data_IF_302159765752
#
_entry.id   IF_302159765752
#
_cell.length_a   1.000
_cell.length_b   1.000
_cell.length_c   1.000
_cell.angle_alpha   90.00
_cell.angle_beta   90.00
_cell.angle_gamma   90.00
#
_symmetry.space_group_name_H-M   'P 1'
#
loop_
_entity.id
_entity.type
_entity.pdbx_description
1 polymer ?
#
# COMPACT_ATOMS: atom_id res chain seq x y z
N UNK A 1 14.17 -5.49 -5.87
CA UNK A 1 13.05 -4.52 -6.09
C UNK A 1 13.12 -3.75 -5.01
N UNK A 2 13.17 -4.90 -3.61
CA UNK A 2 12.41 -4.00 -2.06
C UNK A 2 14.38 -4.28 -1.86
N UNK A 3 14.76 -3.28 -0.81
CA UNK A 3 16.26 -3.72 -0.23
C UNK A 3 15.93 -2.95 1.38
N UNK A 4 16.11 -4.15 1.90
CA UNK A 4 16.09 -3.81 3.64
C UNK A 4 17.58 -4.23 4.18
N UNK A 5 18.10 -2.92 5.16
CA UNK A 5 19.44 -3.38 5.33
C UNK A 5 19.73 -3.14 6.86
N UNK A 6 19.23 -3.61 8.08
CA UNK A 6 20.31 -3.59 9.20
C UNK A 6 18.66 -3.09 9.85
N UNK A 7 17.23 -2.98 9.57
CA UNK A 7 16.30 -2.03 10.14
C UNK A 7 16.05 -2.75 10.94
N UNK A 8 15.68 -1.49 12.37
CA UNK A 8 15.34 -1.55 13.30
C UNK A 8 14.19 -0.66 13.81
N UNK A 9 13.00 -0.82 14.46
CA UNK A 9 11.79 -0.44 14.90
C UNK A 9 11.65 -0.48 16.46
N UNK A 10 11.85 0.59 16.98
CA UNK A 10 11.82 0.69 18.48
C UNK A 10 10.55 1.39 18.61
N UNK A 11 9.11 1.63 19.50
CA UNK A 11 8.37 2.17 19.56
C UNK A 11 8.36 2.99 21.32
N UNK A 12 8.26 3.81 21.92
CA UNK A 12 8.57 4.41 22.99
C UNK A 12 7.46 5.03 23.44
N UNK A 13 6.84 5.10 24.39
CA UNK A 13 6.42 5.07 25.22
C UNK A 13 6.80 6.07 26.52
N UNK A 14 6.42 6.63 27.31
CA UNK A 14 6.90 7.68 28.59
C UNK A 14 7.69 6.42 29.35
N UNK A 15 6.92 5.14 29.36
CA UNK A 15 7.15 4.32 30.11
C UNK A 15 7.65 2.62 29.66
N UNK A 16 7.41 2.34 28.65
CA UNK A 16 7.82 1.58 27.91
C UNK A 16 8.58 1.19 26.54
N UNK A 17 9.78 0.77 26.09
CA UNK A 17 10.19 0.74 25.03
C UNK A 17 9.66 -1.09 24.38
N UNK A 18 9.01 -0.70 23.39
CA UNK A 18 8.92 -2.07 22.39
C UNK A 18 9.65 -2.36 21.17
N UNK A 19 10.03 -3.37 21.13
CA UNK A 19 11.41 -3.79 19.87
C UNK A 19 10.53 -4.02 18.83
N UNK A 20 9.44 -3.87 17.99
CA UNK A 20 8.88 -4.62 17.05
C UNK A 20 9.84 -5.30 15.62
N UNK A 21 10.74 -4.52 15.26
CA UNK A 21 11.80 -4.96 14.62
C UNK A 21 13.28 -5.12 15.04
N UNK A 22 13.87 -6.33 15.10
CA UNK A 22 15.27 -5.61 15.13
C UNK A 22 16.00 -7.05 13.60
N UNK A 23 17.12 -5.74 13.93
CA UNK A 23 18.27 -5.87 12.57
C UNK A 23 17.72 -6.54 11.62
N UNK A 24 16.42 -6.39 10.70
CA UNK A 24 15.77 -6.83 9.76
C UNK A 24 16.69 -6.67 8.34
N UNK A 25 16.84 -7.95 7.35
CA UNK A 25 17.74 -7.57 6.47
C UNK A 25 16.72 -8.63 5.76
N UNK A 26 16.26 -7.64 4.49
CA UNK A 26 15.30 -8.56 3.22
C UNK A 26 15.80 -8.13 1.81
N UNK A 27 15.63 -9.09 1.24
CA UNK A 27 15.79 -8.37 -0.27
C UNK A 27 14.78 -9.52 -1.15
N UNK A 28 14.28 -8.31 -1.63
CA UNK A 28 12.71 -8.91 -2.96
C UNK A 28 13.32 -8.63 -4.56
N UNK A 29 13.20 -9.53 -5.02
CA UNK A 29 13.39 -9.50 -6.47
C UNK A 29 12.44 -9.38 -7.31
N UNK A 30 12.69 -8.36 -8.68
CA UNK A 30 11.78 -8.01 -9.74
C UNK A 30 10.63 -9.56 -9.94
N UNK A 31 9.46 -8.97 -10.02
CA UNK A 31 8.59 -10.39 -10.19
C UNK A 31 8.49 -11.63 -9.24
N UNK A 32 9.29 -11.17 -8.15
CA UNK A 32 9.15 -12.11 -7.08
C UNK A 32 7.64 -12.23 -6.35
N UNK A 33 7.11 -13.13 -5.89
CA UNK A 33 6.24 -13.19 -4.82
C UNK A 33 6.76 -13.94 -3.28
N UNK A 34 6.58 -12.71 -2.34
CA UNK A 34 7.18 -12.97 -1.29
C UNK A 34 5.75 -13.25 -0.11
N UNK A 35 5.98 -13.85 0.78
CA UNK A 35 4.89 -14.04 1.70
C UNK A 35 5.34 -14.11 3.25
N UNK A 36 5.15 -13.51 4.52
CA UNK A 36 5.77 -13.19 5.19
C UNK A 36 4.97 -13.52 6.69
N UNK A 37 5.16 -15.01 7.10
CA UNK A 37 4.45 -15.31 7.98
C UNK A 37 4.64 -15.36 9.24
N UNK A 38 4.27 -15.52 10.22
CA UNK A 38 3.90 -15.34 11.88
C UNK A 38 3.15 -15.13 12.51
N UNK A 39 3.37 -15.28 14.27
CA UNK A 39 2.43 -15.11 14.76
C UNK A 39 1.49 -13.62 15.13
N UNK A 40 0.39 -13.34 15.86
CA UNK A 40 -0.04 -12.38 15.96
C UNK A 40 1.01 -11.67 16.57
N UNK A 41 1.15 -10.19 16.52
CA UNK A 41 2.30 -9.42 17.28
C UNK A 41 4.01 -9.33 16.98
N UNK A 42 4.39 -10.36 16.08
CA UNK A 42 5.23 -10.41 15.48
C UNK A 42 6.49 -9.50 14.82
N UNK A 43 5.63 -8.63 14.28
CA UNK A 43 5.97 -7.57 13.50
C UNK A 43 5.69 -7.49 11.95
N UNK A 44 4.50 -8.19 11.60
CA UNK A 44 4.63 -8.15 10.69
C UNK A 44 3.98 -7.06 9.45
N UNK A 45 2.96 -6.15 10.09
CA UNK A 45 2.10 -5.29 9.45
C UNK A 45 3.43 -4.20 10.07
N UNK A 46 4.14 -3.96 11.11
CA UNK A 46 5.05 -2.74 10.99
C UNK A 46 6.30 -3.21 10.06
N UNK A 47 6.41 -4.27 9.48
CA UNK A 47 7.70 -4.73 8.61
C UNK A 47 7.19 -4.14 6.98
N UNK A 48 5.84 -4.71 6.94
CA UNK A 48 5.24 -4.11 5.75
C UNK A 48 4.61 -2.65 6.06
N UNK A 49 4.51 -1.95 7.06
CA UNK A 49 4.24 -0.52 6.98
C UNK A 49 5.54 0.06 6.30
N UNK A 50 6.88 -0.18 7.30
CA UNK A 50 8.13 0.39 6.78
C UNK A 50 8.70 0.06 5.30
N UNK A 51 8.24 -1.14 4.63
CA UNK A 51 7.98 -1.43 3.46
C UNK A 51 7.42 -0.70 2.41
N UNK A 52 6.36 0.12 2.83
CA UNK A 52 5.06 0.61 2.27
C UNK A 52 5.56 2.18 2.67
N UNK A 53 6.63 2.40 3.33
CA UNK A 53 6.75 4.02 3.85
C UNK A 53 5.74 4.95 4.06
N UNK A 54 4.63 4.14 5.15
CA UNK A 54 4.35 4.33 5.72
C UNK A 54 4.13 4.70 7.48
N UNK A 55 5.22 4.09 7.48
CA UNK A 55 6.15 4.57 8.48
C UNK A 55 7.54 4.15 8.57
N UNK A 56 8.32 5.19 9.61
CA UNK A 56 9.97 5.28 9.28
C UNK A 56 10.74 4.11 10.37
N UNK A 57 11.76 3.60 9.84
CA UNK A 57 12.84 2.58 11.27
C UNK A 57 13.53 3.81 11.61
N UNK A 58 13.52 2.92 12.73
CA UNK A 58 14.27 3.43 13.99
C UNK A 58 15.98 3.78 13.52
N UNK A 59 16.29 2.72 12.61
CA UNK A 59 17.52 2.66 12.09
C UNK A 59 17.70 1.67 10.77
N UNK A 60 18.61 1.63 10.36
CA UNK A 60 19.07 1.08 8.88
C UNK A 60 18.47 1.97 7.72
N UNK A 61 18.46 1.33 6.15
CA UNK A 61 18.17 1.47 4.80
C UNK A 61 17.10 1.03 4.20
N UNK A 62 16.21 1.77 3.61
CA UNK A 62 15.40 0.97 2.47
C UNK A 62 15.97 1.43 1.00
N UNK A 63 15.94 0.36 0.36
CA UNK A 63 16.12 0.87 -1.22
C UNK A 63 14.76 0.30 -2.24
N UNK A 64 14.13 0.95 -2.55
CA UNK A 64 12.88 0.89 -3.28
C UNK A 64 13.22 1.26 -4.96
N UNK A 65 13.41 0.30 -5.43
CA UNK A 65 13.25 0.19 -7.36
C UNK A 65 14.50 1.26 -7.71
N UNK A 66 15.32 0.82 -7.16
CA UNK A 66 17.12 1.32 -7.02
C UNK A 66 17.53 2.80 -6.63
N UNK A 67 16.31 2.70 -5.72
CA UNK A 67 15.82 4.46 -5.15
C UNK A 67 16.34 4.11 -3.60
N UNK A 68 17.17 4.98 -3.09
CA UNK A 68 17.54 5.01 -1.68
C UNK A 68 16.47 6.18 -1.06
N UNK A 69 15.33 5.73 -0.29
CA UNK A 69 14.68 6.44 0.29
C UNK A 69 14.90 7.18 1.38
N UNK A 70 15.59 6.98 2.32
CA UNK A 70 16.59 7.77 3.60
C UNK A 70 16.78 9.00 3.22
N UNK A 71 16.57 10.13 3.65
CA UNK A 71 16.31 11.80 3.63
C UNK A 71 15.80 12.13 2.82
N UNK A 72 14.76 11.37 2.01
CA UNK A 72 13.45 12.36 1.42
C UNK A 72 12.72 13.15 2.12
N UNK A 73 11.99 13.59 1.90
CA UNK A 73 10.96 14.86 2.40
C UNK A 73 9.67 13.86 2.34
N UNK A 74 8.91 14.64 3.33
CA UNK A 74 7.38 13.86 3.37
C UNK A 74 6.65 13.84 1.89
N UNK A 75 6.58 14.78 1.44
CA UNK A 75 6.21 15.46 -0.06
C UNK A 75 6.48 14.19 -0.77
N UNK A 76 8.08 14.11 -0.95
CA UNK A 76 8.80 13.23 -1.67
C UNK A 76 8.73 11.56 -1.72
N UNK A 77 8.38 11.29 0.11
CA UNK A 77 7.86 9.89 0.39
C UNK A 77 6.41 9.74 -0.36
N UNK A 78 5.84 11.01 -0.17
CA UNK A 78 4.56 10.71 -0.47
C UNK A 78 4.27 10.29 -2.16
N UNK A 79 4.73 11.36 -2.81
CA UNK A 79 5.03 11.17 -4.73
C UNK A 79 5.81 10.00 -4.68
N UNK A 80 6.66 9.42 -4.16
CA UNK A 80 7.72 8.56 -4.69
C UNK A 80 6.56 6.76 -4.12
N UNK A 81 5.62 7.31 -2.75
CA UNK A 81 4.98 5.57 -2.63
C UNK A 81 3.58 5.83 -3.62
N UNK A 82 3.12 6.53 -3.83
CA UNK A 82 1.71 6.77 -4.58
C UNK A 82 2.45 6.34 -6.31
N UNK A 83 3.24 6.39 -6.76
CA UNK A 83 3.34 5.91 -8.14
C UNK A 83 4.12 4.60 -8.31
N UNK A 84 5.26 4.09 -6.78
CA UNK A 84 5.54 2.97 -7.41
C UNK A 84 5.13 1.62 -6.37
N UNK A 85 4.22 2.01 -5.37
CA UNK A 85 3.37 1.19 -4.28
C UNK A 85 2.04 1.13 -4.93
N UNK A 86 1.35 -0.18 -4.88
CA UNK A 86 -0.28 -0.26 -4.57
C UNK A 86 -0.43 -0.71 -3.11
N UNK A 87 -0.81 -0.83 -2.30
CA UNK A 87 -1.65 -1.11 -0.87
C UNK A 87 -3.09 -2.01 -0.82
N UNK A 88 -3.31 -3.48 -0.62
CA UNK A 88 -4.33 -4.05 -0.22
C UNK A 88 -4.22 -4.08 1.49
N UNK A 89 -4.85 -3.00 2.22
CA UNK A 89 -5.10 -3.31 3.49
C UNK A 89 -6.42 -4.35 3.56
N UNK A 90 -6.13 -4.95 5.09
CA UNK A 90 -6.83 -5.64 5.89
C UNK A 90 -8.45 -5.61 5.82
N UNK A 91 -8.63 -4.20 6.42
CA UNK A 91 -9.46 -3.52 6.58
C UNK A 91 -10.21 -2.43 5.31
N UNK A 92 -9.57 -3.09 4.39
CA UNK A 92 -10.01 -2.01 2.85
C UNK A 92 -10.00 -0.80 2.65
N UNK A 93 -9.75 -0.19 3.80
CA UNK A 93 -9.79 1.37 3.91
C UNK A 93 -10.76 2.07 2.74
N UNK A 94 -11.70 1.37 2.64
CA UNK A 94 -12.57 2.51 1.57
C UNK A 94 -13.07 4.04 2.20
N UNK A 95 -13.24 4.60 1.84
CA UNK A 95 -14.08 6.28 1.61
C UNK A 95 -15.16 6.32 1.95
N UNK A 96 -16.23 5.49 2.83
CA UNK A 96 -17.13 5.82 2.91
C UNK A 96 -18.26 6.69 2.23
N UNK A 97 -17.83 7.70 2.20
CA UNK A 97 -18.63 8.77 1.30
C UNK A 97 -18.07 8.90 0.03
N UNK A 98 -17.32 8.01 -0.49
CA UNK A 98 -17.59 8.06 -2.34
C UNK A 98 -17.64 6.73 -2.43
N UNK A 99 -18.29 6.54 -3.84
CA UNK A 99 -18.55 5.73 -4.70
C UNK A 99 -17.31 4.31 -5.10
N UNK A 100 -17.77 3.97 -5.76
CA UNK A 100 -16.56 2.53 -6.16
C UNK A 100 -15.50 3.33 -7.10
N UNK A 101 -16.31 3.90 -7.91
CA UNK A 101 -15.61 4.48 -9.12
C UNK A 101 -14.52 5.70 -8.59
N UNK A 102 -14.80 6.45 -7.51
CA UNK A 102 -14.37 7.31 -6.71
C UNK A 102 -13.12 7.01 -6.14
N UNK A 103 -13.85 5.82 -5.34
CA UNK A 103 -12.10 5.28 -4.50
C UNK A 103 -11.69 4.72 -5.64
N UNK A 104 -11.97 3.96 -6.57
CA UNK A 104 -10.31 3.52 -7.43
C UNK A 104 -9.59 4.67 -8.33
N UNK A 105 -10.13 5.02 -8.38
CA UNK A 105 -9.55 6.85 -9.03
C UNK A 105 -8.80 7.69 -8.00
N UNK A 106 -8.89 7.33 -6.58
CA UNK A 106 -7.67 8.30 -6.19
C UNK A 106 -6.34 8.63 -6.26
N UNK A 107 -6.01 7.44 -6.39
CA UNK A 107 -4.11 7.77 -6.50
C UNK A 107 -3.74 8.38 -7.49
N UNK A 108 -4.97 8.59 -9.02
CA UNK A 108 -4.48 9.11 -9.66
C UNK A 108 -4.91 10.62 -9.76
N UNK A 109 -5.95 11.04 -8.88
CA UNK A 109 -6.57 12.47 -8.76
C UNK A 109 -4.69 13.28 -7.93
N UNK A 110 -4.21 11.94 -6.99
CA UNK A 110 -3.12 12.69 -6.45
C UNK A 110 -1.73 12.92 -7.54
N UNK A 111 -1.69 12.11 -8.68
CA UNK A 111 -0.87 12.31 -9.86
C UNK A 111 -1.24 13.42 -11.03
N UNK A 112 -1.99 14.04 -10.29
CA UNK A 112 -2.72 15.27 -11.85
C UNK A 112 -3.38 14.65 -12.97
N UNK A 113 -3.68 13.24 -12.92
CA UNK A 113 -4.25 12.84 -14.51
C UNK A 113 -5.39 13.64 -14.69
N UNK A 114 -5.50 13.62 -15.49
CA UNK A 114 -7.23 14.19 -15.87
C UNK A 114 -8.10 13.61 -15.63
N UNK A 115 -9.32 13.94 -15.09
CA UNK A 115 -10.60 13.27 -14.97
C UNK A 115 -10.89 12.58 -15.68
N UNK A 116 -11.05 12.58 -17.26
CA UNK A 116 -11.32 11.60 -18.47
C UNK A 116 -10.60 10.38 -18.21
N UNK A 117 -9.44 10.55 -18.16
CA UNK A 117 -8.48 9.38 -17.97
C UNK A 117 -8.62 8.41 -17.12
N UNK A 118 -8.26 9.18 -15.48
CA UNK A 118 -8.80 8.54 -14.07
C UNK A 118 -9.64 7.62 -14.26
N UNK A 119 -10.88 8.46 -15.00
CA UNK A 119 -11.86 7.49 -15.18
C UNK A 119 -11.65 6.42 -16.07
N UNK A 120 -11.20 6.28 -17.21
CA UNK A 120 -11.30 5.07 -18.50
C UNK A 120 -10.61 4.21 -17.59
N UNK A 121 -9.37 4.44 -16.46
CA UNK A 121 -8.50 3.61 -15.91
C UNK A 121 -9.41 2.74 -14.89
N UNK A 122 -9.69 3.29 -14.19
CA UNK A 122 -10.74 3.14 -12.73
C UNK A 122 -11.64 1.78 -13.92
N UNK A 123 -12.33 2.26 -14.40
CA UNK A 123 -13.64 1.65 -15.25
C UNK A 123 -12.87 0.16 -15.57
N UNK A 124 -11.79 0.44 -16.16
CA UNK A 124 -10.74 -0.54 -16.84
C UNK A 124 -10.27 -1.82 -15.97
N UNK A 125 -9.81 -1.43 -14.71
CA UNK A 125 -9.43 -1.82 -13.47
C UNK A 125 -11.07 -2.35 -12.90
N UNK A 126 -11.84 -1.70 -12.42
CA UNK A 126 -13.21 -2.36 -12.26
C UNK A 126 -13.74 -3.11 -12.63
N UNK A 127 -13.53 -3.51 -13.92
CA UNK A 127 -13.73 -4.27 -15.02
C UNK A 127 -13.06 -5.79 -14.78
N UNK A 128 -11.84 -5.75 -14.74
CA UNK A 128 -10.81 -6.65 -14.59
C UNK A 128 -10.91 -7.33 -12.78
N UNK A 129 -11.41 -7.15 -12.10
CA UNK A 129 -12.06 -7.47 -11.04
C UNK A 129 -13.51 -7.99 -10.54
N UNK A 130 -14.34 -8.20 -12.14
CA UNK A 130 -15.83 -8.33 -12.35
C UNK A 130 -16.66 -7.37 -11.29
N UNK A 131 -16.62 -5.69 -11.10
CA UNK A 131 -17.03 -5.05 -11.12
C UNK A 131 -18.09 -3.75 -11.56
N UNK A 132 -18.02 -3.85 -12.79
CA UNK A 132 -18.61 -3.16 -13.92
C UNK A 132 -19.47 -2.52 -13.23
N UNK A 133 -20.63 -3.68 -13.06
CA UNK A 133 -22.10 -3.35 -12.47
C UNK A 133 -21.95 -2.01 -11.11
N UNK A 134 -21.21 -2.57 -10.65
CA UNK A 134 -21.07 -1.58 -8.64
C UNK A 134 -20.37 -0.40 -9.23
N UNK A 135 -19.84 -0.20 -9.95
CA UNK A 135 -19.17 1.28 -10.06
C UNK A 135 -19.64 2.47 -9.47
N UNK A 136 -21.08 2.63 -9.28
CA UNK A 136 -21.82 4.24 -8.26
C UNK A 136 -22.51 3.45 -7.26
N UNK A 137 -22.12 2.37 -7.09
CA UNK A 137 -22.62 2.14 -5.32
C UNK A 137 -21.49 2.65 -4.18
N UNK A 138 -21.55 2.66 -3.10
CA UNK A 138 -21.17 3.18 -1.72
C UNK A 138 -20.61 1.88 -1.49
N UNK A 139 -19.69 2.07 -0.69
CA UNK A 139 -18.98 0.76 0.09
C UNK A 139 -19.52 0.07 0.64
N UNK A 140 -20.82 0.62 1.66
CA UNK A 140 -22.09 0.46 2.32
C UNK A 140 -22.71 -0.88 1.81
N UNK A 141 -22.93 -0.83 0.72
CA UNK A 141 -23.65 -1.19 -0.20
C UNK A 141 -23.26 -2.57 -0.68
N UNK A 142 -21.81 -3.11 -0.86
CA UNK A 142 -20.89 -3.48 -1.08
C UNK A 142 -20.83 -4.92 0.22
N UNK A 143 -20.38 -6.32 -0.51
CA UNK A 143 -20.32 -6.93 0.53
C UNK A 143 -18.54 -7.05 0.92
N UNK A 144 -18.20 -8.14 1.88
CA UNK A 144 -16.91 -7.72 2.15
C UNK A 144 -15.93 -7.80 0.89
N UNK A 145 -16.16 -9.42 0.37
CA UNK A 145 -15.20 -9.35 -0.88
C UNK A 145 -15.44 -8.94 -1.87
N UNK A 146 -16.67 -8.18 -2.18
CA UNK A 146 -16.70 -6.63 -3.37
C UNK A 146 -15.64 -5.73 -2.91
N UNK A 147 -15.35 -4.99 -1.27
CA UNK A 147 -14.79 -3.90 -1.12
C UNK A 147 -13.64 -4.21 -1.02
N UNK A 148 -13.25 -6.04 -1.13
CA UNK A 148 -11.78 -6.48 -1.28
C UNK A 148 -11.12 -6.30 -2.72
N UNK A 149 -12.84 -6.35 -3.52
CA UNK A 149 -11.83 -6.14 -4.98
C UNK A 149 -11.68 -4.67 -5.20
N UNK A 150 -12.56 -3.75 -4.54
CA UNK A 150 -12.15 -2.47 -4.86
C UNK A 150 -10.99 -2.12 -4.45
N UNK A 151 -10.80 -2.40 -3.13
CA UNK A 151 -9.42 -1.89 -2.93
C UNK A 151 -8.67 -2.29 -3.70
N UNK A 152 -8.11 -4.10 -3.56
CA UNK A 152 -7.22 -4.12 -5.01
C UNK A 152 -7.12 -3.94 -6.33
N UNK A 153 -8.62 -2.93 -6.76
CA UNK A 153 -8.43 -2.24 -7.91
C UNK A 153 -7.67 -1.34 -7.71
N UNK A 154 -8.03 -0.53 -6.71
CA UNK A 154 -7.19 0.92 -6.20
C UNK A 154 -5.79 0.48 -5.97
N UNK A 155 -5.51 -0.42 -5.40
CA UNK A 155 -4.05 -0.80 -5.54
C UNK A 155 -3.41 -0.88 -7.07
N UNK A 156 -3.78 -1.46 -7.55
CA UNK A 156 -3.76 -1.60 -9.11
C UNK A 156 -3.68 -0.25 -9.94
N UNK A 157 -4.91 0.32 -10.03
CA UNK A 157 -5.00 0.99 -11.12
C UNK A 157 -4.19 2.30 -11.69
N UNK A 158 -3.05 3.04 -10.67
CA UNK A 158 -1.71 3.34 -11.06
C UNK A 158 -0.86 2.47 -11.74
N UNK A 159 -0.59 1.27 -12.25
CA UNK A 159 -0.04 0.15 -12.37
C UNK A 159 1.35 0.28 -11.16
N UNK A 160 1.42 0.26 -10.23
CA UNK A 160 2.42 0.22 -9.47
C UNK A 160 3.36 -0.85 -9.39
N UNK A 161 5.03 -0.49 -9.04
CA UNK A 161 5.94 -1.65 -9.32
C UNK A 161 5.76 -3.33 -8.29
N UNK A 162 4.90 -2.31 -7.21
CA UNK A 162 5.30 -3.36 -6.18
C UNK A 162 4.19 -3.51 -5.70
N UNK A 163 3.19 -4.48 -5.37
CA UNK A 163 2.17 -4.67 -4.14
C UNK A 163 2.54 -4.94 -2.93
N UNK A 164 1.97 -4.00 -1.90
CA UNK A 164 2.15 -4.65 -0.67
C UNK A 164 0.55 -5.34 0.26
N UNK A 165 0.43 -6.07 0.43
CA UNK A 165 -0.65 -6.82 0.80
C UNK A 165 -0.90 -6.98 2.39
N UNK A 166 -1.64 -6.56 3.49
CA UNK A 166 -1.58 -7.17 4.79
C UNK A 166 -2.84 -8.27 4.70
N UNK A 167 -3.05 -9.27 5.25
CA UNK A 167 -3.96 -10.39 5.21
C UNK A 167 -4.94 -10.25 4.41
N UNK A 168 -4.59 -9.95 2.39
CA UNK A 168 -5.67 -9.98 1.65
C UNK A 168 -6.54 -10.72 1.53
#
# INVERSE_FOLDING_TARGET
MIKLTGINKIYRTNEIETVALENVNLEVNKGEFLSIMGPSGCGKSTLLNIMGLLDAPTSGTIEIAGTKVDGMKDKELAAFRNRKLGFVFQSFHLINSLNVLDNVELPLLYRKVSAKERRRLAEEVLQKVGLSHRMRHMPTQLSGGQCQRVAIARAIVGNPEIILADEP
#
